data_IF_112064961465
#
_entry.id   IF_112064961465
#
_cell.length_a   1.000
_cell.length_b   1.000
_cell.length_c   1.000
_cell.angle_alpha   90.00
_cell.angle_beta   90.00
_cell.angle_gamma   90.00
#
_symmetry.space_group_name_H-M   'P 1'
#
loop_
_entity.id
_entity.type
_entity.pdbx_description
1 polymer ?
#
# COMPACT_ATOMS: atom_id res chain seq x y z
N UNK A 1 -17.59 1.23 10.42
CA UNK A 1 -16.05 0.76 10.10
C UNK A 1 -14.83 1.95 11.19
N UNK A 2 -14.34 1.51 11.89
CA UNK A 2 -12.74 2.79 12.15
C UNK A 2 -12.25 2.44 10.61
N UNK A 3 -12.14 3.82 10.14
CA UNK A 3 -10.80 3.94 9.67
C UNK A 3 -9.95 3.35 9.57
N UNK A 4 -8.96 2.09 9.28
CA UNK A 4 -8.17 1.55 9.37
C UNK A 4 -6.75 2.13 8.85
N UNK A 5 -5.39 2.50 9.54
CA UNK A 5 -4.63 3.17 8.73
C UNK A 5 -3.46 1.63 8.64
N UNK A 6 -1.91 1.69 8.01
CA UNK A 6 -1.13 1.23 7.33
C UNK A 6 -0.48 0.38 8.77
N UNK A 7 -0.51 1.36 9.41
CA UNK A 7 0.39 1.23 11.21
C UNK A 7 -1.23 0.20 12.18
N UNK A 8 -2.19 0.21 11.56
CA UNK A 8 -3.45 -0.19 13.05
C UNK A 8 -3.11 -1.83 12.17
N UNK A 9 -3.00 -2.03 10.64
CA UNK A 9 -2.98 -3.47 10.36
C UNK A 9 -1.68 -4.19 10.91
N UNK A 10 -0.20 -3.41 10.59
CA UNK A 10 0.87 -3.78 10.55
C UNK A 10 1.34 -4.20 12.25
N UNK A 11 0.76 -3.36 13.26
CA UNK A 11 0.34 -3.72 14.59
C UNK A 11 0.14 -5.32 15.23
N UNK A 12 -0.76 -5.98 13.98
CA UNK A 12 -1.05 -6.57 14.86
C UNK A 12 -0.40 -7.98 14.16
N UNK A 13 0.87 -7.94 13.59
CA UNK A 13 1.47 -8.95 12.80
C UNK A 13 2.69 -8.40 13.94
N UNK A 14 2.72 -7.70 15.07
CA UNK A 14 3.95 -7.36 15.83
C UNK A 14 4.09 -8.45 16.29
N UNK A 15 5.50 -8.84 17.40
CA UNK A 15 5.21 -9.67 18.60
C UNK A 15 4.33 -9.28 19.80
N UNK A 16 3.58 -10.08 20.72
CA UNK A 16 2.82 -9.40 21.67
C UNK A 16 3.84 -8.87 22.99
N UNK A 17 3.72 -7.54 23.23
CA UNK A 17 3.89 -6.77 23.97
C UNK A 17 5.62 -5.81 23.17
N UNK A 18 5.21 -6.14 21.86
CA UNK A 18 6.06 -4.57 21.34
C UNK A 18 5.34 -3.72 21.42
N UNK A 19 5.55 -2.43 21.82
CA UNK A 19 5.35 -1.19 21.01
C UNK A 19 4.67 -1.05 19.57
N UNK A 20 3.25 -0.20 19.93
CA UNK A 20 2.68 0.26 18.67
C UNK A 20 3.68 0.64 17.54
N UNK A 21 3.49 0.28 16.24
CA UNK A 21 4.35 1.55 15.36
C UNK A 21 2.89 2.42 15.12
N UNK A 22 3.53 3.56 14.66
CA UNK A 22 2.59 4.77 13.89
C UNK A 22 3.10 5.25 12.42
N UNK A 23 2.60 5.65 11.80
CA UNK A 23 2.52 5.77 10.41
C UNK A 23 4.02 6.61 10.16
N UNK A 24 4.26 7.13 11.35
CA UNK A 24 5.70 8.31 11.04
C UNK A 24 6.80 7.05 11.02
N UNK A 25 6.68 5.73 11.94
CA UNK A 25 7.81 4.84 11.91
C UNK A 25 8.23 4.11 10.74
N UNK A 26 7.23 4.42 9.38
CA UNK A 26 6.50 3.30 8.70
C UNK A 26 7.12 3.97 7.53
N UNK A 27 8.40 3.26 6.31
CA UNK A 27 8.65 3.91 5.58
C UNK A 27 8.69 3.30 4.00
N UNK A 28 8.33 3.24 2.77
CA UNK A 28 8.35 3.12 2.00
C UNK A 28 9.46 3.80 0.68
N UNK A 29 10.00 2.82 0.10
CA UNK A 29 11.38 3.51 -0.37
C UNK A 29 9.99 3.93 -1.91
N UNK A 30 10.93 4.74 -2.32
CA UNK A 30 10.63 5.63 -3.67
C UNK A 30 11.45 5.38 -4.73
N UNK A 31 11.50 5.03 -5.68
CA UNK A 31 12.59 5.49 -6.89
C UNK A 31 13.20 6.64 -7.06
N UNK A 32 12.29 7.71 -6.98
CA UNK A 32 12.76 9.05 -7.72
C UNK A 32 12.98 9.99 -5.75
N UNK A 33 12.57 9.28 -4.86
CA UNK A 33 12.93 10.19 -3.81
C UNK A 33 13.83 9.43 -2.52
N UNK A 34 14.02 8.85 -2.45
CA UNK A 34 14.11 7.49 -1.00
C UNK A 34 13.21 6.96 -0.66
N UNK A 35 13.53 6.67 0.93
CA UNK A 35 12.90 6.27 1.92
C UNK A 35 11.30 7.76 2.25
N UNK A 36 10.09 7.12 2.02
CA UNK A 36 9.60 8.26 2.70
C UNK A 36 8.76 7.74 3.67
N UNK A 37 8.51 7.96 4.56
CA UNK A 37 7.23 7.98 5.94
C UNK A 37 5.87 7.94 5.71
N UNK A 38 5.24 7.17 5.81
CA UNK A 38 3.87 6.99 5.57
C UNK A 38 3.08 8.52 6.14
N UNK A 39 3.80 9.01 7.16
CA UNK A 39 2.85 9.77 7.68
C UNK A 39 2.78 11.57 6.70
N UNK A 40 3.45 11.26 5.69
CA UNK A 40 3.92 12.33 4.95
C UNK A 40 3.08 11.99 3.61
N UNK A 41 2.49 11.12 3.20
CA UNK A 41 1.74 10.78 2.36
C UNK A 41 0.38 11.29 2.13
N UNK A 42 -0.33 11.27 1.09
CA UNK A 42 -1.74 11.82 0.84
C UNK A 42 -2.74 10.61 0.98
N UNK A 43 -3.49 10.58 1.91
CA UNK A 43 -4.27 9.57 2.58
C UNK A 43 -5.63 9.67 1.62
N UNK A 44 -5.93 8.45 1.17
CA UNK A 44 -7.32 8.31 0.23
C UNK A 44 -8.33 7.57 1.37
N UNK A 45 -9.42 7.66 1.80
CA UNK A 45 -9.89 6.61 2.64
C UNK A 45 -11.19 6.43 1.85
N UNK A 46 -11.72 5.18 1.20
CA UNK A 46 -12.42 5.16 0.48
C UNK A 46 -12.96 3.16 0.89
N UNK A 47 -12.78 2.67 -0.24
CA UNK A 47 -13.18 0.92 -0.26
C UNK A 47 -11.92 0.50 0.10
N UNK A 48 -10.25 0.88 -0.32
CA UNK A 48 -9.55 1.16 0.01
C UNK A 48 -8.54 2.27 0.39
N UNK A 49 -7.90 1.76 1.12
CA UNK A 49 -6.40 2.92 2.17
C UNK A 49 -5.34 3.15 1.24
N UNK A 50 -5.41 3.97 0.54
CA UNK A 50 -4.17 4.36 -0.51
C UNK A 50 -3.48 5.77 -0.10
N UNK A 51 -2.04 5.34 0.24
CA UNK A 51 -0.91 6.15 0.35
C UNK A 51 -0.85 6.81 -1.00
N UNK A 52 -1.07 7.99 -0.97
CA UNK A 52 0.20 8.70 -2.62
C UNK A 52 1.53 9.55 -2.16
N UNK A 53 2.24 9.65 -2.97
CA UNK A 53 3.44 10.33 -2.70
C UNK A 53 2.96 11.71 -3.41
N UNK A 54 3.07 12.79 -3.08
CA UNK A 54 2.64 14.13 -3.42
C UNK A 54 3.31 14.43 -3.82
N UNK A 55 5.14 14.05 -4.37
CA UNK A 55 5.59 14.66 -5.41
C UNK A 55 5.40 13.92 -6.70
N UNK A 56 5.14 12.44 -7.01
CA UNK A 56 4.96 11.73 -7.96
C UNK A 56 3.77 11.28 -8.93
N UNK A 57 3.11 11.40 -7.43
CA UNK A 57 1.27 11.47 -7.51
C UNK A 57 0.85 9.84 -7.43
N UNK A 58 1.87 9.31 -7.43
CA UNK A 58 1.57 7.93 -7.51
C UNK A 58 1.66 7.31 -6.29
N UNK A 59 0.29 5.82 -6.44
CA UNK A 59 0.16 5.26 -4.83
C UNK A 59 1.01 4.42 -4.61
N UNK A 60 1.83 5.05 -3.46
CA UNK A 60 2.98 4.14 -2.71
C UNK A 60 2.37 2.91 -2.26
N UNK A 61 1.45 3.00 -1.04
CA UNK A 61 1.26 1.18 -0.41
C UNK A 61 -0.63 1.39 -0.52
N UNK A 62 -1.61 0.61 -0.70
CA UNK A 62 -2.60 0.59 -0.80
C UNK A 62 -2.99 -0.64 0.24
N UNK A 63 -3.95 -0.82 1.16
CA UNK A 63 -4.38 -1.19 2.10
C UNK A 63 -6.16 -1.99 1.98
N UNK A 64 -6.71 -3.26 1.52
CA UNK A 64 -7.46 -3.14 1.73
C UNK A 64 -7.81 -4.75 2.49
N UNK A 65 -9.46 -5.02 2.24
CA UNK A 65 -10.27 -6.62 2.74
C UNK A 65 -9.76 -7.04 1.16
N UNK A 66 -9.34 -8.32 0.59
CA UNK A 66 -9.18 -8.97 -0.49
C UNK A 66 -10.90 -9.40 -0.73
N UNK A 67 -11.24 -9.22 -2.27
CA UNK A 67 -12.70 -8.86 -2.09
C UNK A 67 -12.70 -10.49 -3.09
N UNK A 68 -12.96 -11.52 -3.04
CA UNK A 68 -13.11 -12.58 -3.39
C UNK A 68 -12.07 -12.82 -5.23
N UNK A 69 -11.76 -11.98 -5.59
CA UNK A 69 -10.33 -11.77 -6.65
C UNK A 69 -8.87 -12.05 -6.20
N UNK A 70 -8.71 -13.02 -5.78
CA UNK A 70 -7.31 -13.14 -4.95
C UNK A 70 -6.34 -12.89 -6.00
N UNK A 71 -6.42 -12.97 -7.14
CA UNK A 71 -5.46 -12.82 -8.55
C UNK A 71 -5.28 -11.37 -7.90
N UNK A 72 -6.23 -10.66 -8.08
CA UNK A 72 -5.37 -8.97 -7.93
C UNK A 72 -4.89 -8.75 -6.91
N UNK A 73 -4.69 -9.53 -5.72
CA UNK A 73 -3.83 -9.38 -4.26
C UNK A 73 -2.74 -10.24 -4.17
N UNK A 74 -2.49 -10.76 -5.73
CA UNK A 74 -1.11 -11.70 -5.71
C UNK A 74 0.16 -10.93 -5.45
N UNK A 75 1.17 -10.78 -4.80
CA UNK A 75 2.20 -9.90 -3.89
C UNK A 75 2.18 -9.99 -2.63
N UNK A 76 0.47 -9.13 -2.67
CA UNK A 76 0.75 -8.53 -1.42
C UNK A 76 0.76 -8.99 -0.05
N UNK A 77 1.58 -8.14 1.01
CA UNK A 77 1.90 -8.56 2.58
C UNK A 77 0.01 -8.67 3.08
N UNK A 78 0.08 -9.98 3.50
CA UNK A 78 -0.93 -10.42 4.24
C UNK A 78 -0.85 -10.31 5.56
N UNK A 79 -1.53 -9.76 6.25
CA UNK A 79 -2.11 -9.07 7.68
C UNK A 79 -3.52 -9.77 8.06
N UNK A 80 -3.47 -10.85 8.75
CA UNK A 80 -5.20 -11.05 9.40
C UNK A 80 -5.57 -11.34 8.48
N UNK A 81 -7.37 -10.37 7.62
CA UNK A 81 -8.27 -10.15 6.52
C UNK A 81 -7.72 -9.42 5.94
N UNK A 82 -6.50 -8.31 6.15
CA UNK A 82 -6.08 -7.28 5.11
C UNK A 82 -4.69 -7.73 4.20
N UNK A 83 -4.69 -7.02 2.85
CA UNK A 83 -3.63 -7.31 2.02
C UNK A 83 -3.10 -5.82 1.93
N UNK A 84 -1.86 -5.69 2.02
CA UNK A 84 -0.87 -4.46 1.98
C UNK A 84 -0.26 -4.73 0.78
N UNK A 85 -0.28 -4.00 -0.22
CA UNK A 85 0.42 -3.88 -1.81
C UNK A 85 0.98 -2.74 -1.35
N UNK A 86 2.31 -2.69 -1.72
CA UNK A 86 3.57 -1.27 -1.66
C UNK A 86 4.71 -1.03 -2.91
N UNK A 87 4.66 -0.05 -3.53
CA UNK A 87 5.19 -0.16 -4.95
C UNK A 87 6.86 -0.07 -4.68
N UNK A 88 7.54 -0.37 -3.38
CA UNK A 88 8.61 0.22 -3.24
C UNK A 88 8.94 -0.88 -1.62
N UNK A 89 10.18 -1.47 -1.23
CA UNK A 89 10.14 -1.52 0.29
C UNK A 89 9.71 -1.28 1.00
N UNK A 90 9.06 -1.80 2.32
CA UNK A 90 8.34 -1.37 3.27
C UNK A 90 9.42 -1.31 4.39
N UNK A 91 9.76 -0.53 5.15
CA UNK A 91 10.65 -0.76 6.53
C UNK A 91 10.37 0.09 7.77
N UNK A 92 10.34 -0.60 8.59
CA UNK A 92 10.10 -0.47 10.20
C UNK A 92 10.66 -0.96 11.07
N UNK A 93 11.57 -0.10 12.28
CA UNK A 93 12.39 -0.76 13.23
C UNK A 93 13.32 -2.05 12.92
N UNK A 94 13.74 -2.16 11.66
CA UNK A 94 14.84 -2.92 11.02
C UNK A 94 14.27 -4.49 10.09
N UNK A 95 12.78 -4.25 10.20
CA UNK A 95 12.30 -5.05 9.31
C UNK A 95 12.32 -4.76 8.06
N UNK A 96 12.16 -5.17 6.85
CA UNK A 96 12.13 -4.87 5.62
C UNK A 96 11.11 -5.67 4.92
N UNK A 97 9.62 -5.32 4.38
CA UNK A 97 8.89 -6.08 3.82
C UNK A 97 9.16 -5.63 2.51
N UNK A 98 10.22 -6.69 1.48
CA UNK A 98 10.08 -6.35 0.22
C UNK A 98 9.54 -6.39 -0.84
N UNK A 99 9.24 -5.43 -1.32
CA UNK A 99 8.40 -4.88 -2.81
C UNK A 99 7.42 -6.41 -3.39
N UNK A 100 6.23 -5.93 -3.46
CA UNK A 100 5.72 -7.38 -4.00
C UNK A 100 5.94 -6.81 -5.75
N UNK A 101 6.49 -8.45 -6.44
CA UNK A 101 7.10 -8.50 -7.36
C UNK A 101 5.92 -8.02 -8.31
N UNK A 102 4.60 -8.31 -8.16
CA UNK A 102 3.67 -7.85 -8.80
C UNK A 102 2.55 -6.20 -8.29
N UNK A 103 3.08 -5.89 -7.44
CA UNK A 103 2.44 -4.63 -6.98
C UNK A 103 2.14 -3.15 -7.76
N UNK A 104 2.60 -3.19 -8.75
CA UNK A 104 1.94 -1.93 -9.37
C UNK A 104 1.96 -2.15 -11.27
N UNK A 105 2.42 -3.30 -11.57
CA UNK A 105 2.23 -3.78 -12.97
C UNK A 105 0.81 -3.63 -13.62
N UNK A 106 -0.43 -3.84 -12.34
CA UNK A 106 -1.59 -4.15 -12.95
C UNK A 106 -2.40 -2.89 -12.65
N UNK A 107 -2.40 -1.94 -11.85
CA UNK A 107 -3.28 -0.87 -11.67
C UNK A 107 -2.68 -0.24 -13.21
N UNK A 108 -1.65 -0.24 -13.77
CA UNK A 108 -1.20 1.06 -14.89
C UNK A 108 -2.31 0.39 -16.02
N UNK A 109 -2.20 -1.23 -16.22
CA UNK A 109 -2.65 -1.62 -17.49
C UNK A 109 -4.83 -1.33 -17.26
N UNK A 110 -4.77 -1.04 -15.94
CA UNK A 110 -6.43 -1.14 -15.95
C UNK A 110 -6.32 0.78 -16.42
N UNK A 111 -6.02 1.47 -15.84
CA UNK A 111 -5.92 2.68 -15.83
C UNK A 111 -5.88 3.12 -17.46
N UNK A 112 -5.00 2.50 -18.06
CA UNK A 112 -4.79 2.80 -19.72
C UNK A 112 -5.80 1.90 -20.67
N UNK A 113 -6.07 0.76 -20.07
CA UNK A 113 -7.50 -0.02 -20.96
C UNK A 113 -8.71 0.92 -20.83
N UNK A 114 -9.02 1.41 -19.71
CA UNK A 114 -10.77 2.49 -19.57
C UNK A 114 -10.50 3.87 -20.77
N UNK A 115 -9.05 4.29 -20.65
CA UNK A 115 -8.88 5.54 -21.22
C UNK A 115 -8.87 5.25 -23.17
N UNK A 116 -8.70 4.37 -23.42
CA UNK A 116 -9.07 3.46 -24.73
C UNK A 116 -9.90 3.11 -25.19
N UNK A 117 -11.19 2.85 -24.16
CA UNK A 117 -12.54 2.84 -24.52
C UNK A 117 -13.31 3.74 -24.54
N UNK A 118 -13.55 4.65 -23.61
CA UNK A 118 -13.97 5.89 -23.70
C UNK A 118 -13.45 6.63 -25.12
N UNK A 119 -12.55 6.73 -26.16
CA UNK A 119 -12.19 7.41 -27.49
C UNK A 119 -12.57 6.75 -28.50
N UNK A 120 -13.48 5.96 -28.14
CA UNK A 120 -13.94 5.16 -29.58
C UNK A 120 -15.71 4.87 -29.59
N UNK A 121 -16.36 5.94 -28.69
CA UNK A 121 -17.91 6.01 -28.93
C UNK A 121 -17.69 7.57 -29.35
#
# INVERSE_FOLDING_TARGET
>A
MKALRACDVLNQALPEGAPPLSDSEIFVTCEVLGDIALSTLFLTLKRDITYTCPTTLEPMVILAIPNGDESAWKGAFRVGEYAIWHSGDLHFRGTVIPRSELALREIRTRATKKRRRQRSE
#
